data_IF_758881450569
#
_entry.id   IF_758881450569
#
_cell.length_a   1.000
_cell.length_b   1.000
_cell.length_c   1.000
_cell.angle_alpha   90.00
_cell.angle_beta   90.00
_cell.angle_gamma   90.00
#
_symmetry.space_group_name_H-M   'P 1'
#
loop_
_entity.id
_entity.type
_entity.pdbx_description
1 polymer ?
#
# COMPACT_ATOMS: atom_id res chain seq x y z
N UNK A 1 -50.47 53.28 -66.01
CA UNK A 1 -50.13 52.76 -64.49
C UNK A 1 -49.01 52.05 -64.56
N UNK A 2 -47.70 52.65 -63.77
CA UNK A 2 -47.00 51.88 -63.48
C UNK A 2 -46.76 51.37 -62.62
N UNK A 3 -46.66 50.16 -62.54
CA UNK A 3 -46.02 49.57 -60.98
C UNK A 3 -45.09 48.96 -60.83
N UNK A 4 -44.01 49.66 -59.83
CA UNK A 4 -42.80 49.62 -59.61
C UNK A 4 -42.90 48.20 -58.66
N UNK A 5 -42.23 47.10 -58.95
CA UNK A 5 -41.19 45.97 -58.06
C UNK A 5 -40.32 46.14 -57.25
N UNK A 6 -40.66 46.45 -55.88
CA UNK A 6 -39.05 46.54 -55.06
C UNK A 6 -38.65 45.40 -54.64
N UNK A 7 -37.61 44.58 -55.29
CA UNK A 7 -37.24 43.41 -54.66
C UNK A 7 -36.42 43.81 -53.94
N UNK A 8 -36.87 43.62 -52.42
CA UNK A 8 -36.03 43.49 -51.08
C UNK A 8 -35.04 42.57 -50.87
N UNK A 9 -33.69 42.61 -51.42
CA UNK A 9 -32.88 41.44 -51.11
C UNK A 9 -32.48 41.26 -49.59
N UNK A 10 -33.24 40.47 -48.95
CA UNK A 10 -32.45 40.23 -47.42
C UNK A 10 -31.29 39.43 -47.53
N UNK A 11 -29.87 40.29 -46.68
CA UNK A 11 -29.02 39.72 -46.86
C UNK A 11 -28.85 38.60 -45.44
N UNK A 12 -29.17 37.30 -44.95
CA UNK A 12 -29.24 36.53 -44.16
C UNK A 12 -27.39 36.71 -43.61
N UNK A 13 -27.34 37.55 -42.68
CA UNK A 13 -25.93 37.33 -42.21
C UNK A 13 -25.89 35.92 -41.30
N UNK A 14 -25.07 34.67 -41.83
CA UNK A 14 -25.53 33.09 -40.92
C UNK A 14 -24.18 33.81 -40.14
N UNK A 15 -23.89 34.48 -39.24
CA UNK A 15 -23.49 34.67 -37.97
C UNK A 15 -22.95 32.76 -37.64
N UNK A 16 -21.77 32.27 -38.25
CA UNK A 16 -21.00 31.05 -37.50
C UNK A 16 -20.70 31.37 -36.64
N UNK A 17 -21.23 31.26 -35.13
CA UNK A 17 -21.18 31.60 -33.74
C UNK A 17 -20.20 30.36 -33.78
N UNK A 18 -18.41 30.48 -34.17
CA UNK A 18 -17.90 29.55 -33.52
C UNK A 18 -17.78 28.93 -32.23
N UNK A 19 -18.61 28.14 -31.70
CA UNK A 19 -18.67 27.75 -30.70
C UNK A 19 -17.78 27.47 -29.93
N UNK A 20 -16.93 27.86 -29.29
CA UNK A 20 -15.55 27.67 -28.57
C UNK A 20 -16.12 26.73 -27.85
N UNK A 21 -16.15 25.44 -27.38
CA UNK A 21 -16.35 24.73 -26.33
C UNK A 21 -14.89 25.26 -25.01
N UNK A 22 -16.05 25.68 -24.30
CA UNK A 22 -14.99 26.13 -23.14
C UNK A 22 -14.62 24.88 -22.09
N UNK A 23 -13.42 24.89 -21.78
CA UNK A 23 -12.47 23.03 -20.78
C UNK A 23 -11.78 24.16 -19.97
N UNK A 24 -11.85 23.45 -19.00
CA UNK A 24 -10.48 23.50 -17.41
C UNK A 24 -9.34 23.75 -18.43
N UNK A 25 -8.66 22.46 -19.54
CA UNK A 25 -7.01 22.32 -19.50
C UNK A 25 -7.20 22.18 -21.02
N UNK A 26 -6.23 22.20 -21.98
CA UNK A 26 -5.92 21.97 -23.24
C UNK A 26 -4.62 21.28 -22.56
N UNK A 27 -3.84 19.73 -23.23
CA UNK A 27 -2.63 20.07 -22.92
C UNK A 27 -2.23 19.46 -25.10
N UNK A 28 -1.37 20.21 -25.13
CA UNK A 28 -0.82 20.29 -26.56
C UNK A 28 0.20 19.73 -26.80
N UNK A 29 1.08 19.75 -28.33
CA UNK A 29 2.43 19.47 -28.24
C UNK A 29 3.08 18.49 -27.52
N UNK A 30 1.86 16.81 -27.07
CA UNK A 30 2.54 15.91 -26.70
C UNK A 30 2.78 14.69 -27.94
N UNK A 31 2.94 13.71 -26.88
CA UNK A 31 3.10 12.10 -27.68
C UNK A 31 2.04 11.16 -27.05
N UNK A 32 0.93 10.77 -26.91
CA UNK A 32 -0.64 10.73 -26.20
C UNK A 32 -0.61 9.15 -26.75
N UNK A 33 0.14 8.62 -25.37
CA UNK A 33 -0.53 7.31 -25.80
C UNK A 33 -1.88 6.34 -25.08
N UNK A 34 -2.97 6.21 -26.57
CA UNK A 34 -4.20 6.27 -25.69
C UNK A 34 -4.87 4.75 -24.87
N UNK A 35 -4.22 4.19 -25.63
CA UNK A 35 -4.67 2.77 -24.95
C UNK A 35 -6.14 2.09 -26.06
N UNK A 36 -6.09 3.24 -26.72
CA UNK A 36 -7.08 2.50 -27.37
C UNK A 36 -7.00 2.45 -28.85
N UNK A 37 -7.66 1.09 -29.40
CA UNK A 37 -6.86 0.75 -30.93
C UNK A 37 -7.38 1.50 -31.75
N UNK A 38 -8.09 2.23 -31.52
CA UNK A 38 -9.68 2.60 -32.73
C UNK A 38 -8.35 4.12 -33.10
N UNK A 39 -7.68 4.73 -31.88
CA UNK A 39 -6.94 6.14 -31.89
C UNK A 39 -5.80 5.77 -31.18
N UNK A 40 -4.40 4.95 -31.36
CA UNK A 40 -3.66 4.57 -30.79
C UNK A 40 -2.94 5.76 -30.18
N UNK A 41 -2.75 6.74 -31.07
CA UNK A 41 -1.82 7.92 -30.56
C UNK A 41 -2.57 9.40 -31.00
N UNK A 42 -2.45 10.58 -30.19
CA UNK A 42 -2.81 11.81 -30.14
C UNK A 42 -1.67 12.88 -29.95
N UNK A 43 -1.86 13.87 -30.20
CA UNK A 43 -1.18 15.00 -29.41
C UNK A 43 -1.27 15.82 -29.09
N UNK A 44 -2.60 16.03 -28.26
CA UNK A 44 -3.38 16.81 -27.45
C UNK A 44 -4.47 16.23 -26.92
N UNK A 45 -4.92 16.81 -26.07
CA UNK A 45 -6.15 16.39 -25.39
C UNK A 45 -6.55 17.78 -24.54
N UNK A 46 -7.91 17.80 -24.54
CA UNK A 46 -8.68 18.29 -23.86
C UNK A 46 -9.58 17.92 -22.83
N UNK A 47 -9.18 18.58 -21.89
CA UNK A 47 -9.98 17.88 -20.21
C UNK A 47 -10.99 19.04 -19.37
N UNK A 48 -12.11 18.66 -18.99
CA UNK A 48 -13.00 19.48 -17.92
C UNK A 48 -13.21 18.69 -17.07
N UNK A 49 -13.82 19.40 -16.34
CA UNK A 49 -14.24 18.85 -14.82
C UNK A 49 -13.50 17.47 -14.62
N UNK A 50 -12.30 17.16 -14.54
CA UNK A 50 -11.56 16.16 -14.53
C UNK A 50 -11.78 14.80 -15.54
N UNK A 51 -12.24 15.18 -16.61
CA UNK A 51 -12.72 14.12 -17.68
C UNK A 51 -11.66 14.57 -18.82
N UNK A 52 -11.74 13.64 -19.68
CA UNK A 52 -11.07 13.59 -21.15
C UNK A 52 -12.08 13.85 -21.78
N UNK A 53 -12.61 15.19 -22.24
CA UNK A 53 -13.38 15.41 -23.32
C UNK A 53 -13.09 14.90 -24.69
N UNK A 54 -11.82 15.36 -25.31
CA UNK A 54 -11.41 15.18 -26.77
C UNK A 54 -9.64 14.67 -27.21
N UNK A 55 -9.67 13.98 -27.46
CA UNK A 55 -8.19 13.47 -27.93
C UNK A 55 -8.40 13.53 -29.76
N UNK A 56 -7.16 14.71 -30.16
CA UNK A 56 -6.88 14.17 -31.16
C UNK A 56 -5.21 15.01 -31.80
N UNK A 57 -5.18 15.91 -32.54
CA UNK A 57 -4.20 16.68 -33.36
C UNK A 57 -4.18 17.82 -32.85
N UNK A 58 -3.00 18.02 -32.08
CA UNK A 58 -2.75 19.51 -31.59
C UNK A 58 -3.60 20.90 -32.05
N UNK A 59 -3.60 21.09 -33.26
CA UNK A 59 -4.08 22.22 -33.87
C UNK A 59 -5.45 22.15 -34.08
N UNK A 60 -6.15 20.30 -34.15
CA UNK A 60 -7.29 20.38 -34.56
C UNK A 60 -8.12 21.19 -32.68
N UNK A 61 -7.49 20.32 -32.02
CA UNK A 61 -7.96 20.41 -30.30
C UNK A 61 -7.74 21.88 -30.05
N UNK A 62 -6.50 23.01 -29.90
CA UNK A 62 -6.45 24.07 -30.16
C UNK A 62 -7.30 24.97 -31.08
N UNK A 63 -8.04 24.97 -31.95
CA UNK A 63 -8.97 25.56 -32.52
C UNK A 63 -10.44 25.39 -32.29
N UNK A 64 -10.70 24.37 -31.48
CA UNK A 64 -12.38 23.28 -30.98
C UNK A 64 -12.16 24.09 -29.84
N UNK A 65 -11.18 24.43 -28.75
CA UNK A 65 -11.37 24.42 -27.53
C UNK A 65 -10.81 25.73 -27.30
N UNK A 66 -11.53 26.79 -26.18
CA UNK A 66 -10.63 27.37 -25.27
C UNK A 66 -11.07 26.96 -23.96
N UNK A 67 -9.63 27.22 -23.47
CA UNK A 67 -9.05 26.62 -21.99
C UNK A 67 -8.95 27.84 -20.75
N UNK A 68 -9.38 27.16 -20.09
CA UNK A 68 -8.65 27.73 -18.16
C UNK A 68 -7.16 28.31 -18.50
N UNK A 69 -6.21 26.85 -18.97
CA UNK A 69 -5.15 26.75 -18.75
C UNK A 69 -4.60 25.56 -19.96
N UNK A 70 -3.40 25.85 -20.21
CA UNK A 70 -3.06 25.55 -21.46
C UNK A 70 -1.52 25.21 -21.39
N UNK A 71 -1.42 23.11 -21.50
CA UNK A 71 -0.12 23.31 -21.27
C UNK A 71 0.48 22.46 -22.72
N UNK A 72 1.60 23.52 -22.76
CA UNK A 72 2.67 22.45 -24.02
C UNK A 72 3.66 21.34 -23.13
N UNK A 73 3.11 20.07 -23.51
CA UNK A 73 4.14 19.11 -23.03
C UNK A 73 5.56 18.96 -23.93
N UNK A 74 5.82 19.98 -25.35
CA UNK A 74 7.41 20.09 -24.97
C UNK A 74 7.70 18.67 -26.08
N UNK A 75 6.54 17.72 -26.38
CA UNK A 75 6.81 16.82 -27.29
C UNK A 75 7.09 14.91 -26.22
N UNK A 76 6.96 15.77 -24.62
CA UNK A 76 6.86 14.72 -23.94
C UNK A 76 5.46 13.30 -24.30
N UNK A 77 5.98 12.22 -23.89
CA UNK A 77 4.79 11.49 -23.40
C UNK A 77 4.30 11.43 -22.45
N UNK A 78 3.24 11.04 -22.62
CA UNK A 78 1.76 11.56 -21.77
C UNK A 78 0.81 9.59 -21.78
N UNK A 79 1.09 8.57 -21.03
CA UNK A 79 0.13 7.27 -20.93
C UNK A 79 -1.08 7.86 -19.85
N UNK A 80 -1.81 6.88 -20.26
CA UNK A 80 -2.65 6.73 -18.71
C UNK A 80 -1.64 6.33 -17.86
N UNK A 81 -2.71 6.48 -16.29
CA UNK A 81 -1.82 6.64 -14.94
C UNK A 81 -1.62 4.73 -14.93
N UNK A 82 -0.80 4.35 -14.51
CA UNK A 82 -0.49 2.77 -13.76
C UNK A 82 -1.15 2.72 -13.01
N UNK A 83 -1.42 1.20 -12.94
CA UNK A 83 -2.26 1.15 -11.46
C UNK A 83 -1.36 -0.36 -10.94
N UNK A 84 -1.25 -0.24 -9.76
CA UNK A 84 -0.56 -1.27 -9.39
C UNK A 84 -1.90 -2.39 -8.72
N UNK A 85 -1.84 -3.53 -9.33
CA UNK A 85 -2.92 -4.04 -8.84
C UNK A 85 -2.90 -5.27 -7.49
N UNK A 86 -1.60 -5.11 -6.75
CA UNK A 86 -1.38 -5.48 -5.61
C UNK A 86 -0.18 -4.56 -5.11
N UNK A 87 -0.98 -4.18 -4.00
CA UNK A 87 0.26 -2.86 -3.23
C UNK A 87 -0.30 -3.67 -1.86
N UNK A 88 0.77 -2.57 -1.03
CA UNK A 88 0.50 -2.66 0.16
C UNK A 88 0.72 -0.85 0.51
N UNK A 89 -0.73 -0.63 0.28
CA UNK A 89 -0.18 1.16 0.05
C UNK A 89 0.01 1.65 1.66
N UNK A 90 -0.89 1.26 2.77
CA UNK A 90 -0.77 2.08 3.72
C UNK A 90 0.48 1.43 4.92
N UNK A 91 0.51 0.38 4.35
CA UNK A 91 1.78 -0.62 5.13
C UNK A 91 3.55 0.34 4.53
N UNK A 92 3.21 0.83 2.93
CA UNK A 92 4.37 1.78 2.38
C UNK A 92 4.50 2.87 3.08
N UNK A 93 3.36 3.27 3.15
CA UNK A 93 3.32 4.94 4.17
C UNK A 93 4.06 4.53 5.42
N UNK A 94 3.52 3.63 6.42
CA UNK A 94 4.19 3.54 7.65
C UNK A 94 5.45 2.96 7.80
N UNK A 95 5.89 2.44 6.55
CA UNK A 95 7.64 1.67 6.77
C UNK A 95 8.38 3.09 5.97
N UNK A 96 7.49 4.04 5.81
CA UNK A 96 8.50 5.47 5.24
C UNK A 96 8.25 6.40 6.18
N UNK A 97 7.88 6.05 7.41
CA UNK A 97 7.83 6.75 9.01
C UNK A 97 9.06 6.24 9.55
N UNK A 98 9.52 5.02 9.63
CA UNK A 98 10.53 4.09 10.44
C UNK A 98 11.87 4.57 9.05
N UNK A 99 12.94 4.66 10.47
CA UNK A 99 14.23 4.73 9.85
C UNK A 99 14.41 3.01 9.34
N UNK A 100 15.38 2.97 7.96
CA UNK A 100 15.75 2.28 7.20
C UNK A 100 17.22 2.26 8.09
N UNK A 101 17.42 1.27 8.78
CA UNK A 101 18.71 0.64 9.03
C UNK A 101 19.91 -0.24 8.19
N UNK A 102 19.27 -1.00 7.33
CA UNK A 102 20.15 -1.46 6.00
C UNK A 102 21.05 -0.60 5.73
N UNK A 103 22.60 -1.57 5.23
CA UNK A 103 23.95 -1.01 5.08
C UNK A 103 24.46 0.11 6.36
N UNK A 104 23.81 0.07 7.66
CA UNK A 104 24.30 0.74 8.56
C UNK A 104 25.81 -0.61 8.75
N UNK A 105 26.88 -0.08 9.39
CA UNK A 105 28.14 -0.67 9.35
C UNK A 105 29.03 -1.02 10.79
N UNK A 106 27.93 -0.51 11.98
CA UNK A 106 28.22 -0.64 12.94
C UNK A 106 26.97 -0.46 14.04
N UNK A 107 26.73 -0.56 15.25
CA UNK A 107 26.46 -0.83 16.55
C UNK A 107 26.09 1.09 16.35
N UNK A 108 27.10 1.72 16.77
CA UNK A 108 27.28 3.12 16.53
C UNK A 108 26.69 4.36 15.70
N UNK A 109 26.69 3.46 14.47
CA UNK A 109 25.70 4.22 13.28
C UNK A 109 24.49 3.46 13.22
N UNK A 110 24.22 2.54 13.60
CA UNK A 110 22.44 2.19 13.64
C UNK A 110 21.70 3.74 15.16
N UNK A 111 22.49 3.57 16.05
CA UNK A 111 22.14 4.58 16.83
C UNK A 111 22.38 6.14 16.26
N UNK A 112 23.31 6.27 15.68
CA UNK A 112 22.96 7.52 14.90
C UNK A 112 22.10 8.13 13.79
N UNK A 113 21.64 6.77 13.26
CA UNK A 113 20.53 6.92 12.32
C UNK A 113 19.68 7.18 13.33
N UNK A 114 19.40 6.68 14.43
CA UNK A 114 18.11 6.42 15.50
C UNK A 114 18.01 8.36 15.75
N UNK A 115 19.11 8.38 16.49
CA UNK A 115 19.18 9.61 16.54
C UNK A 115 18.75 11.02 15.45
N UNK A 116 19.01 10.94 14.57
CA UNK A 116 19.08 11.83 13.79
C UNK A 116 17.63 12.08 12.98
N UNK A 117 16.64 10.88 13.42
CA UNK A 117 15.20 10.73 12.72
C UNK A 117 14.26 11.54 13.24
N UNK A 118 14.19 12.82 13.12
CA UNK A 118 13.50 13.92 14.05
C UNK A 118 12.24 13.47 14.19
N UNK A 119 11.01 12.34 13.97
CA UNK A 119 10.08 11.80 14.33
C UNK A 119 10.14 10.81 15.37
N UNK A 120 11.28 10.42 16.05
CA UNK A 120 12.00 9.59 17.27
C UNK A 120 12.07 10.02 18.50
N UNK A 121 12.20 12.03 18.37
CA UNK A 121 12.48 13.18 18.97
C UNK A 121 10.91 12.94 20.40
N UNK A 122 10.50 12.77 20.06
CA UNK A 122 9.17 12.76 20.87
C UNK A 122 8.03 11.29 20.40
N UNK A 123 8.89 10.40 20.20
CA UNK A 123 7.87 8.98 19.70
C UNK A 123 8.09 8.65 21.45
N UNK A 124 6.71 7.74 21.19
CA UNK A 124 6.39 7.04 22.61
C UNK A 124 6.79 5.62 22.48
N UNK A 125 6.88 5.03 21.18
CA UNK A 125 8.28 3.82 20.98
C UNK A 125 8.73 4.02 19.62
N UNK A 126 10.38 3.27 19.73
CA UNK A 126 11.28 3.79 18.86
C UNK A 126 10.84 2.46 17.56
N UNK A 127 10.57 2.23 16.88
CA UNK A 127 10.66 1.23 15.68
C UNK A 127 11.13 1.23 14.57
N UNK A 128 11.81 0.20 14.15
CA UNK A 128 12.45 0.35 12.28
C UNK A 128 13.51 -0.89 12.52
N UNK A 129 13.79 -0.69 11.18
CA UNK A 129 14.34 -2.39 10.21
C UNK A 129 15.42 -2.02 9.78
N UNK A 130 15.96 -3.31 9.41
CA UNK A 130 17.29 -3.67 8.36
C UNK A 130 18.33 -3.67 9.13
N UNK A 131 18.98 -3.55 10.04
CA UNK A 131 19.92 -3.71 10.53
C UNK A 131 20.62 -5.36 10.35
N UNK A 132 22.06 -5.20 10.29
CA UNK A 132 22.26 -6.94 10.43
C UNK A 132 24.11 -6.73 10.48
N UNK A 133 24.09 -7.64 12.07
CA UNK A 133 25.54 -7.70 12.75
C UNK A 133 26.24 -8.39 12.13
N UNK A 134 26.19 -9.56 10.63
CA UNK A 134 27.26 -9.51 9.94
C UNK A 134 27.38 -8.30 8.78
N UNK A 135 26.93 -7.60 8.83
CA UNK A 135 27.75 -6.23 7.88
C UNK A 135 28.67 -5.41 8.75
N UNK A 136 28.40 -5.57 9.82
CA UNK A 136 29.12 -4.76 11.16
C UNK A 136 30.69 -5.39 10.83
N UNK A 137 31.92 -4.16 11.09
CA UNK A 137 32.94 -4.59 11.24
C UNK A 137 33.47 -5.55 12.54
N UNK A 138 33.24 -5.74 13.78
CA UNK A 138 33.05 -6.83 14.37
C UNK A 138 32.55 -8.08 14.96
N UNK A 139 30.94 -7.66 13.81
CA UNK A 139 30.17 -8.63 13.44
C UNK A 139 29.64 -9.66 14.91
N UNK A 140 29.56 -8.56 16.22
CA UNK A 140 29.42 -9.14 17.28
C UNK A 140 27.33 -8.28 17.85
N UNK A 141 26.89 -9.17 17.87
CA UNK A 141 25.63 -9.37 18.40
C UNK A 141 25.48 -7.81 19.24
N UNK A 142 24.37 -6.75 19.23
CA UNK A 142 24.16 -5.49 19.85
C UNK A 142 23.58 -6.05 21.34
N UNK A 143 23.59 -5.34 22.20
CA UNK A 143 23.33 -5.81 23.47
C UNK A 143 21.85 -4.56 23.88
N UNK A 144 20.98 -5.06 24.60
CA UNK A 144 19.87 -3.90 25.40
C UNK A 144 20.62 -2.55 26.05
N UNK A 145 22.10 -2.99 26.85
CA UNK A 145 22.59 -2.07 27.10
C UNK A 145 23.05 -0.26 26.04
N UNK A 146 23.48 -1.19 24.75
CA UNK A 146 23.84 0.11 23.54
C UNK A 146 22.47 0.70 23.34
N UNK A 147 21.33 0.41 23.71
CA UNK A 147 19.98 1.08 23.22
C UNK A 147 19.85 1.93 24.87
N UNK A 148 19.94 1.46 25.69
CA UNK A 148 18.99 2.02 27.08
C UNK A 148 19.98 3.29 27.37
N UNK A 149 21.64 3.50 26.44
CA UNK A 149 22.30 4.60 27.10
C UNK A 149 21.90 5.84 26.52
N UNK A 150 21.05 5.82 25.11
CA UNK A 150 20.38 6.88 24.36
C UNK A 150 18.81 6.78 24.69
N UNK A 151 17.87 5.60 24.52
CA UNK A 151 16.67 5.06 24.84
C UNK A 151 16.14 4.95 26.34
N UNK A 152 16.50 5.81 27.80
CA UNK A 152 16.76 4.80 29.26
C UNK A 152 14.74 4.75 28.97
N UNK A 153 13.87 5.62 28.96
CA UNK A 153 12.66 5.68 29.27
C UNK A 153 11.62 5.55 28.02
N UNK A 154 12.39 5.53 26.23
CA UNK A 154 11.35 5.10 25.38
C UNK A 154 11.95 4.02 24.91
N UNK A 155 10.62 2.95 24.91
CA UNK A 155 11.13 1.20 24.29
C UNK A 155 11.47 1.65 22.68
N UNK A 156 12.38 0.67 22.48
CA UNK A 156 12.51 0.63 21.40
C UNK A 156 12.57 -0.63 21.02
N UNK A 157 12.66 -1.19 19.73
CA UNK A 157 12.55 -2.28 18.93
C UNK A 157 12.78 -2.53 17.74
N UNK A 158 14.01 -2.76 17.26
CA UNK A 158 14.42 -2.94 15.88
C UNK A 158 14.53 -3.93 15.16
N UNK A 159 14.18 -4.20 13.76
CA UNK A 159 13.96 -5.76 13.21
C UNK A 159 15.01 -5.93 12.50
N UNK A 160 15.36 -6.80 12.72
CA UNK A 160 16.80 -7.35 11.66
C UNK A 160 16.03 -7.52 10.39
N UNK A 161 17.40 -7.71 9.58
CA UNK A 161 17.02 -7.47 7.78
C UNK A 161 16.27 -8.74 7.46
N UNK A 162 16.65 -9.90 7.78
CA UNK A 162 15.61 -10.86 7.93
C UNK A 162 14.20 -10.72 8.13
N UNK A 163 14.21 -10.37 9.33
CA UNK A 163 12.96 -10.35 10.09
C UNK A 163 12.82 -11.39 10.99
N UNK A 164 13.98 -11.93 11.49
CA UNK A 164 13.46 -13.37 12.22
C UNK A 164 14.48 -12.96 13.62
N UNK A 165 15.10 -11.79 14.12
CA UNK A 165 15.25 -11.28 15.44
C UNK A 165 14.43 -10.03 16.05
N UNK A 166 14.94 -9.55 16.81
CA UNK A 166 14.86 -8.08 17.25
C UNK A 166 15.81 -7.83 18.26
N UNK A 167 16.71 -6.61 17.97
CA UNK A 167 17.35 -5.96 18.77
C UNK A 167 16.77 -4.91 20.02
N UNK A 168 16.32 -5.27 21.33
CA UNK A 168 15.46 -3.75 21.59
C UNK A 168 16.18 -4.09 23.24
N UNK A 169 15.92 -3.01 23.63
CA UNK A 169 16.24 -1.68 25.19
C UNK A 169 15.62 -2.84 26.21
N UNK A 170 15.81 -2.08 27.39
CA UNK A 170 15.43 -3.05 28.61
C UNK A 170 13.88 -2.51 28.65
N UNK A 171 13.54 -1.15 28.26
CA UNK A 171 12.22 -0.88 28.41
C UNK A 171 11.52 -1.89 27.71
N UNK A 172 11.37 -2.05 26.35
CA UNK A 172 10.74 -2.79 25.45
C UNK A 172 10.77 -4.45 26.08
N UNK A 173 11.70 -4.88 26.87
CA UNK A 173 11.83 -6.34 27.55
C UNK A 173 10.62 -5.96 29.13
N UNK A 174 10.99 -4.93 29.39
CA UNK A 174 9.84 -5.02 30.81
C UNK A 174 8.40 -4.81 30.20
N UNK A 175 8.18 -3.98 29.00
CA UNK A 175 6.79 -3.99 28.51
C UNK A 175 6.19 -5.39 27.91
N UNK A 176 7.01 -5.78 27.74
CA UNK A 176 6.84 -7.31 26.81
C UNK A 176 6.69 -8.37 27.97
N UNK A 177 6.84 -7.88 29.28
CA UNK A 177 6.74 -8.98 30.60
C UNK A 177 8.49 -10.15 30.15
N UNK A 178 9.31 -10.00 29.41
CA UNK A 178 10.43 -10.51 29.12
C UNK A 178 11.51 -10.47 30.48
N UNK A 179 11.53 -11.08 31.12
CA UNK A 179 12.54 -11.70 32.23
C UNK A 179 13.66 -12.62 32.35
N UNK A 180 13.24 -13.77 31.60
CA UNK A 180 14.02 -14.88 32.10
C UNK A 180 14.79 -15.06 30.28
N UNK A 181 15.96 -15.99 29.88
CA UNK A 181 16.44 -16.43 29.52
C UNK A 181 16.56 -17.30 28.85
N UNK A 182 17.13 -18.04 27.45
CA UNK A 182 17.10 -19.44 27.34
C UNK A 182 16.13 -19.63 25.69
N UNK A 183 15.87 -20.82 25.46
CA UNK A 183 15.25 -21.64 24.58
C UNK A 183 13.51 -21.13 24.69
N UNK A 184 13.14 -20.99 24.39
CA UNK A 184 11.07 -21.47 24.19
C UNK A 184 10.56 -21.77 22.98
N UNK A 185 9.56 -22.01 23.49
CA UNK A 185 8.79 -22.77 22.05
C UNK A 185 8.55 -21.74 21.65
N UNK A 186 9.36 -22.59 20.16
CA UNK A 186 9.49 -20.98 18.59
C UNK A 186 10.33 -20.47 18.26
N UNK A 187 11.39 -20.28 19.67
CA UNK A 187 12.52 -19.20 19.44
C UNK A 187 13.26 -19.39 20.41
N UNK A 188 14.24 -18.26 20.67
CA UNK A 188 14.92 -17.73 21.40
C UNK A 188 15.15 -16.09 21.93
N UNK A 189 15.48 -16.02 23.62
CA UNK A 189 15.96 -15.39 23.78
C UNK A 189 17.34 -15.38 24.72
N UNK A 190 17.88 -14.42 23.97
CA UNK A 190 19.50 -14.64 23.85
C UNK A 190 19.92 -13.81 25.71
N UNK A 191 20.98 -14.61 26.15
CA UNK A 191 21.59 -14.18 27.77
C UNK A 191 22.78 -13.29 27.57
N UNK A 192 22.39 -12.31 27.70
CA UNK A 192 23.69 -11.25 28.24
C UNK A 192 24.98 -11.97 29.35
N UNK A 193 26.00 -11.34 29.44
CA UNK A 193 27.09 -11.72 30.13
C UNK A 193 26.69 -11.80 31.58
N UNK A 194 25.40 -11.27 31.86
CA UNK A 194 25.03 -11.16 33.33
C UNK A 194 24.00 -12.19 33.61
N UNK A 195 23.73 -13.30 32.88
CA UNK A 195 22.83 -14.18 32.42
C UNK A 195 21.22 -13.38 32.39
N UNK A 196 21.01 -12.44 32.45
CA UNK A 196 20.15 -11.87 32.14
C UNK A 196 19.63 -11.47 30.73
N UNK A 197 18.31 -11.19 29.83
CA UNK A 197 17.95 -11.06 28.82
C UNK A 197 19.13 -9.83 27.92
N UNK A 198 19.75 -10.46 27.19
CA UNK A 198 20.61 -9.42 26.26
C UNK A 198 19.90 -7.91 25.55
N UNK A 199 18.72 -8.10 25.42
CA UNK A 199 17.79 -7.27 24.09
C UNK A 199 17.73 -8.23 23.09
N UNK A 200 18.26 -9.41 22.37
CA UNK A 200 18.52 -10.25 21.14
C UNK A 200 17.44 -10.96 21.97
N UNK A 201 16.24 -10.96 20.61
CA UNK A 201 15.15 -12.09 20.48
C UNK A 201 14.99 -12.51 19.37
N UNK A 202 14.80 -13.91 19.16
CA UNK A 202 14.69 -14.44 17.90
C UNK A 202 13.56 -15.39 17.83
N UNK A 203 12.47 -15.48 16.70
CA UNK A 203 11.49 -15.87 16.26
C UNK A 203 10.45 -15.74 17.71
N UNK A 204 10.10 -16.78 17.81
CA UNK A 204 8.43 -16.14 18.51
C UNK A 204 8.22 -15.27 20.03
N UNK A 205 9.25 -15.27 20.49
CA UNK A 205 9.65 -14.18 21.60
C UNK A 205 9.26 -12.65 20.78
N UNK A 206 9.58 -12.34 19.32
CA UNK A 206 9.47 -11.16 19.10
C UNK A 206 8.12 -10.60 19.22
N UNK A 207 7.14 -11.51 19.06
CA UNK A 207 5.99 -11.58 19.21
C UNK A 207 4.85 -10.89 19.95
N UNK A 208 6.30 -11.16 21.41
CA UNK A 208 5.99 -10.76 22.66
C UNK A 208 5.96 -9.35 22.47
N UNK A 209 7.19 -8.60 22.28
CA UNK A 209 7.63 -7.24 21.83
C UNK A 209 6.44 -6.21 21.06
N UNK A 210 6.35 -7.13 19.81
CA UNK A 210 5.73 -6.34 18.93
C UNK A 210 4.25 -6.50 19.48
N UNK A 211 3.71 -7.39 20.01
CA UNK A 211 2.20 -6.80 20.73
C UNK A 211 2.45 -5.92 21.79
N UNK A 212 3.35 -5.00 22.26
CA UNK A 212 3.42 -3.77 22.92
C UNK A 212 3.68 -2.73 22.06
N UNK A 213 3.55 -2.87 20.99
CA UNK A 213 3.62 -1.48 20.13
C UNK A 213 2.23 -1.09 19.90
N UNK A 214 1.80 0.22 20.17
CA UNK A 214 1.21 0.89 20.16
C UNK A 214 0.24 1.20 18.42
N UNK A 215 -0.80 0.84 18.69
CA UNK A 215 -1.35 1.27 17.20
C UNK A 215 -1.32 2.18 16.56
N UNK A 216 -0.42 3.25 15.65
CA UNK A 216 -0.70 3.93 15.20
C UNK A 216 -1.78 4.78 15.07
N UNK A 217 -1.73 6.26 15.28
CA UNK A 217 -2.61 6.59 15.83
C UNK A 217 -3.47 7.44 13.97
N UNK A 218 -4.62 7.71 14.24
CA UNK A 218 -4.76 8.45 13.06
C UNK A 218 -4.12 9.77 12.53
N UNK A 219 -3.62 10.36 13.30
CA UNK A 219 -2.48 11.08 12.84
C UNK A 219 -0.81 10.48 11.88
N UNK A 220 -0.70 9.51 12.61
CA UNK A 220 0.17 8.99 11.62
C UNK A 220 0.35 8.23 10.81
N UNK A 221 -1.53 7.86 11.07
CA UNK A 221 -2.55 6.90 9.66
C UNK A 221 -2.40 8.16 8.46
N UNK A 222 -2.81 9.12 8.68
CA UNK A 222 -3.14 10.33 7.56
C UNK A 222 -1.92 10.57 7.26
N UNK A 223 -1.06 10.64 8.27
CA UNK A 223 0.83 10.80 7.27
C UNK A 223 1.45 10.09 7.19
N UNK A 224 0.85 8.79 6.99
CA UNK A 224 1.62 7.66 6.10
C UNK A 224 0.59 7.39 4.68
N UNK A 225 -0.41 7.56 5.12
CA UNK A 225 -1.13 7.53 3.76
C UNK A 225 -0.93 8.73 2.10
N UNK A 226 -0.34 10.05 3.14
CA UNK A 226 -0.30 10.93 2.49
C UNK A 226 0.95 11.05 1.83
N UNK A 227 2.52 10.62 2.79
CA UNK A 227 3.57 10.27 2.20
C UNK A 227 3.77 8.88 1.23
N UNK A 228 2.61 7.99 1.21
CA UNK A 228 2.72 6.66 0.28
C UNK A 228 2.32 7.38 -1.28
N UNK A 229 0.83 7.89 -1.13
CA UNK A 229 0.64 9.22 -2.39
C UNK A 229 1.95 9.78 -3.10
N UNK A 230 2.44 10.30 -2.10
CA UNK A 230 3.71 11.41 -2.95
C UNK A 230 4.89 10.18 -3.75
N UNK A 231 5.18 9.35 -2.76
CA UNK A 231 5.97 7.93 -3.71
C UNK A 231 5.33 7.82 -4.44
N UNK A 232 3.88 7.35 -4.71
CA UNK A 232 3.32 6.78 -5.78
C UNK A 232 2.93 7.85 -6.90
N UNK A 233 2.59 8.52 -6.89
CA UNK A 233 2.67 9.38 -8.05
C UNK A 233 4.30 10.34 -8.38
N UNK A 234 5.21 10.51 -7.57
CA UNK A 234 6.33 10.53 -8.15
C UNK A 234 7.01 8.89 -9.29
N UNK A 235 6.03 7.82 -9.25
CA UNK A 235 6.88 6.86 -9.62
C UNK A 235 5.46 6.87 -11.44
N UNK A 236 4.41 7.53 -11.60
CA UNK A 236 3.54 7.68 -12.17
C UNK A 236 2.40 6.55 -11.98
N UNK A 237 2.11 6.32 -10.51
CA UNK A 237 0.71 5.37 -10.45
C UNK A 237 0.02 6.37 -9.48
N UNK A 238 -1.39 6.24 -10.22
CA UNK A 238 -2.38 7.14 -9.78
C UNK A 238 -3.40 6.11 -9.47
N UNK A 239 -3.37 4.42 -9.25
CA UNK A 239 -4.13 3.83 -8.32
C UNK A 239 -3.30 2.44 -7.92
N UNK A 240 -4.21 2.21 -6.67
CA UNK A 240 -3.35 1.26 -6.35
C UNK A 240 -5.26 0.08 -5.60
N UNK A 241 -4.68 -1.38 -5.38
CA UNK A 241 -4.88 -1.65 -5.15
C UNK A 241 -4.61 -2.28 -3.86
N UNK A 242 -4.99 -2.01 -2.77
CA UNK A 242 -4.46 -2.15 -1.14
C UNK A 242 -4.54 -3.37 -0.28
N UNK A 243 -3.89 -4.00 -0.18
CA UNK A 243 -4.03 -5.68 -0.17
C UNK A 243 -4.13 -6.12 1.85
N UNK A 244 -5.49 -5.68 2.60
CA UNK A 244 -5.75 -6.70 3.81
C UNK A 244 -5.78 -5.04 4.30
N UNK A 245 -6.25 -4.08 4.54
CA UNK A 245 -7.04 -2.83 5.53
C UNK A 245 -8.27 -3.27 6.84
N UNK A 246 -7.75 -2.19 7.54
CA UNK A 246 -9.03 -2.58 8.77
C UNK A 246 -10.06 -1.62 8.13
N UNK A 247 -10.87 -1.54 9.13
CA UNK A 247 -12.09 -0.82 8.76
C UNK A 247 -11.85 0.41 8.98
N UNK A 248 -11.09 0.76 9.67
CA UNK A 248 -10.43 2.12 10.40
C UNK A 248 -9.82 2.95 9.82
N UNK A 249 -8.60 2.35 8.86
CA UNK A 249 -8.22 2.79 7.53
C UNK A 249 -8.66 2.66 6.39
N UNK A 250 -9.89 2.20 6.05
CA UNK A 250 -10.27 2.29 5.41
C UNK A 250 -11.88 3.72 5.29
N UNK A 251 -12.01 3.56 6.64
CA UNK A 251 -13.21 5.00 6.69
C UNK A 251 -12.10 6.36 6.79
N UNK A 252 -10.91 6.15 7.33
CA UNK A 252 -10.00 7.36 6.87
C UNK A 252 -9.36 7.72 5.81
N UNK A 253 -9.51 6.19 4.53
CA UNK A 253 -8.73 7.08 3.52
C UNK A 253 -10.12 7.74 2.74
N UNK A 254 -11.40 7.28 2.94
CA UNK A 254 -12.64 8.04 2.17
C UNK A 254 -12.72 9.54 3.42
N UNK A 255 -12.42 9.63 4.36
CA UNK A 255 -12.23 10.96 4.92
C UNK A 255 -11.36 11.94 4.34
N UNK A 256 -10.49 11.22 3.72
CA UNK A 256 -9.49 11.97 3.27
C UNK A 256 -9.32 12.18 1.45
N UNK A 257 -10.23 11.54 1.28
CA UNK A 257 -10.66 11.63 -0.30
C UNK A 257 -11.63 12.48 -0.36
N UNK A 258 -12.75 12.64 0.66
CA UNK A 258 -13.95 13.81 0.97
C UNK A 258 -13.37 14.96 1.10
N UNK A 259 -12.23 15.57 1.42
CA UNK A 259 -11.63 16.49 2.11
C UNK A 259 -10.77 17.06 0.71
N UNK A 260 -10.11 15.98 -0.02
CA UNK A 260 -9.23 16.00 -0.98
C UNK A 260 -7.65 16.18 -0.79
N UNK A 261 -7.55 15.55 0.49
CA UNK A 261 -6.19 15.36 0.76
C UNK A 261 -5.50 14.04 0.33
N UNK A 262 -6.37 13.38 0.29
CA UNK A 262 -5.73 11.82 -0.67
C UNK A 262 -6.52 12.28 -1.86
N UNK A 263 -5.79 11.67 -3.02
CA UNK A 263 -6.01 11.89 -4.35
C UNK A 263 -5.98 10.75 -5.25
N UNK A 264 -5.04 9.47 -4.95
CA UNK A 264 -4.86 8.28 -5.33
C UNK A 264 -5.80 7.17 -5.28
N UNK A 265 -6.49 6.59 -6.35
CA UNK A 265 -7.33 5.95 -6.41
C UNK A 265 -7.16 4.20 -5.38
N UNK A 266 -8.25 4.05 -4.89
CA UNK A 266 -7.88 3.19 -4.16
C UNK A 266 -8.61 1.87 -4.36
N UNK A 267 -8.61 0.69 -4.72
CA UNK A 267 -9.06 -0.42 -4.55
C UNK A 267 -8.81 -1.17 -3.38
N UNK A 268 -9.61 -0.83 -2.20
CA UNK A 268 -9.56 -1.54 -0.62
C UNK A 268 -9.85 -2.62 -0.69
N UNK A 269 -8.70 -4.03 0.03
CA UNK A 269 -9.34 -4.81 -0.21
C UNK A 269 -9.84 -5.08 1.86
N UNK A 270 -10.62 -6.12 2.07
CA UNK A 270 -10.58 -5.75 3.45
C UNK A 270 -9.67 -6.89 4.04
N UNK A 271 -9.06 -6.79 5.33
CA UNK A 271 -8.31 -7.62 5.99
C UNK A 271 -9.57 -8.89 6.58
N UNK A 272 -9.21 -9.95 6.71
CA UNK A 272 -10.25 -11.39 7.10
C UNK A 272 -10.38 -11.13 8.06
N UNK A 273 -10.45 -10.17 8.93
CA UNK A 273 -10.63 -10.44 10.38
C UNK A 273 -11.92 -9.98 10.95
N UNK A 274 -12.90 -10.38 11.94
CA UNK A 274 -13.74 -9.77 12.56
C UNK A 274 -13.38 -8.75 13.86
N UNK A 275 -14.31 -7.81 13.65
CA UNK A 275 -15.47 -7.95 13.09
C UNK A 275 -16.06 -6.98 11.69
N UNK A 276 -14.82 -6.26 10.87
CA UNK A 276 -14.83 -5.50 9.90
C UNK A 276 -15.10 -6.40 8.98
N UNK A 277 -15.19 -7.84 8.63
CA UNK A 277 -15.61 -8.80 7.35
C UNK A 277 -17.15 -8.53 7.28
N UNK A 278 -17.88 -8.91 8.54
CA UNK A 278 -19.18 -8.72 9.07
C UNK A 278 -20.15 -7.40 8.66
N UNK A 279 -19.24 -6.60 8.86
CA UNK A 279 -19.39 -4.79 8.61
C UNK A 279 -19.14 -4.77 7.07
N UNK A 280 -18.77 -5.23 6.39
CA UNK A 280 -18.29 -4.68 5.36
C UNK A 280 -19.78 -5.74 4.09
N UNK A 281 -20.03 -6.90 4.48
CA UNK A 281 -20.83 -7.83 4.03
C UNK A 281 -22.09 -7.65 4.40
N UNK A 282 -22.11 -6.90 5.73
CA UNK A 282 -23.89 -6.02 5.71
C UNK A 282 -24.05 -4.96 4.72
N UNK A 283 -22.62 -4.01 4.72
CA UNK A 283 -22.94 -2.60 4.23
C UNK A 283 -23.19 -2.56 2.82
N UNK A 284 -22.63 -3.71 2.48
CA UNK A 284 -22.41 -4.11 0.77
C UNK A 284 -21.22 -3.06 0.36
N UNK A 285 -21.29 -3.17 -1.27
CA UNK A 285 -19.91 -2.67 -1.78
C UNK A 285 -20.13 -1.12 -1.69
N UNK A 286 -18.72 -0.39 -1.56
CA UNK A 286 -18.16 0.99 -1.74
C UNK A 286 -18.08 1.16 -2.96
N UNK A 287 -18.74 1.89 -4.02
CA UNK A 287 -17.86 2.40 -5.44
C UNK A 287 -17.97 3.60 -5.34
N UNK A 288 -17.39 4.35 -5.15
CA UNK A 288 -17.07 6.15 -5.29
C UNK A 288 -15.91 6.52 -6.01
N UNK A 289 -15.79 7.42 -6.66
CA UNK A 289 -14.66 7.99 -7.65
C UNK A 289 -13.23 7.73 -7.32
N UNK A 290 -12.56 7.63 -5.88
CA UNK A 290 -11.60 7.49 -5.41
C UNK A 290 -11.22 5.92 -4.96
N UNK A 291 -12.59 5.56 -4.02
CA UNK A 291 -12.66 4.61 -3.28
C UNK A 291 -13.77 3.20 -3.89
N UNK A 292 -12.79 2.12 -3.61
CA UNK A 292 -14.00 1.08 -4.14
C UNK A 292 -13.20 -0.07 -2.87
N UNK A 293 -14.45 -0.55 -2.31
CA UNK A 293 -14.06 -1.51 -1.16
C UNK A 293 -14.91 -2.80 -1.79
N UNK A 294 -14.68 -3.95 -2.45
CA UNK A 294 -15.19 -5.12 -2.57
C UNK A 294 -14.68 -6.37 -2.98
N UNK A 295 -14.27 -6.45 -2.12
CA UNK A 295 -13.02 -7.67 -1.95
C UNK A 295 -12.46 -8.08 -0.69
N UNK A 296 -12.12 -9.05 -0.21
CA UNK A 296 -11.51 -9.41 1.28
C UNK A 296 -10.13 -10.08 0.85
N UNK A 297 -9.29 -9.69 1.41
CA UNK A 297 -7.76 -10.35 1.67
C UNK A 297 -8.07 -11.32 2.58
N UNK A 298 -7.18 -12.30 2.07
CA UNK A 298 -6.75 -13.74 3.15
C UNK A 298 -5.82 -14.25 2.74
N UNK A 299 -5.20 -15.27 3.78
CA UNK A 299 -4.02 -15.59 3.72
C UNK A 299 -4.51 -17.29 3.86
N UNK A 300 -3.97 -18.10 2.32
CA UNK A 300 -4.31 -19.20 2.34
C UNK A 300 -3.21 -20.10 3.93
N UNK A 301 -1.68 -19.39 3.51
CA UNK A 301 -0.31 -19.57 3.83
C UNK A 301 0.70 -18.90 3.88
N UNK A 302 1.74 -19.29 4.47
CA UNK A 302 3.12 -18.23 4.43
C UNK A 302 3.65 -18.24 3.16
N UNK A 303 5.28 -17.92 3.48
CA UNK A 303 6.09 -17.66 2.42
C UNK A 303 7.26 -19.02 2.59
N UNK A 304 7.48 -19.10 0.86
CA UNK A 304 9.03 -20.11 0.95
C UNK A 304 9.85 -19.56 1.51
N UNK A 305 10.26 -18.47 1.72
CA UNK A 305 12.12 -18.02 1.88
C UNK A 305 11.54 -18.57 4.08
N UNK A 306 10.62 -18.27 4.42
CA UNK A 306 10.22 -18.26 5.45
C UNK A 306 10.07 -20.39 5.95
N UNK A 307 9.69 -21.20 5.06
CA UNK A 307 8.99 -22.18 4.89
C UNK A 307 7.66 -22.45 5.88
N UNK A 308 6.83 -21.00 5.55
CA UNK A 308 5.33 -21.29 5.86
C UNK A 308 4.46 -21.71 4.67
N UNK A 309 4.98 -21.47 3.79
CA UNK A 309 4.09 -22.23 2.32
C UNK A 309 3.72 -23.37 2.66
N UNK A 310 2.93 -23.73 2.46
CA UNK A 310 2.07 -25.34 2.57
C UNK A 310 2.43 -25.86 1.24
N UNK A 311 3.25 -27.19 1.36
CA UNK A 311 3.87 -27.94 0.18
C UNK A 311 3.14 -29.14 0.27
N UNK A 312 3.15 -29.85 -1.13
CA UNK A 312 2.71 -31.23 -1.01
C UNK A 312 4.16 -32.57 -1.12
N UNK A 313 5.16 -31.61 -1.24
CA UNK A 313 6.74 -32.60 -0.67
C UNK A 313 7.06 -31.20 0.44
N UNK A 314 8.16 -32.66 1.06
CA UNK A 314 8.43 -31.46 2.19
C UNK A 314 9.75 -30.35 1.64
N UNK A 315 9.93 -29.63 2.36
CA UNK A 315 11.14 -28.67 1.80
C UNK A 315 12.74 -29.21 1.54
N UNK A 316 13.22 -28.71 0.36
CA UNK A 316 14.51 -29.54 0.25
C UNK A 316 15.61 -29.47 1.43
N UNK A 317 15.18 -28.46 1.99
CA UNK A 317 16.57 -27.63 3.10
C UNK A 317 16.31 -28.12 4.23
N UNK A 318 14.68 -28.38 4.40
CA UNK A 318 14.25 -28.74 5.98
C UNK A 318 13.36 -30.06 5.82
N UNK A 319 14.03 -31.05 5.73
CA UNK A 319 13.45 -32.75 5.99
C UNK A 319 12.53 -32.81 6.58
N UNK A 320 10.94 -33.07 6.52
CA UNK A 320 10.12 -33.26 7.33
C UNK A 320 9.18 -32.45 7.29
N UNK A 321 9.55 -31.25 6.80
CA UNK A 321 8.79 -30.00 7.31
C UNK A 321 7.92 -29.56 6.04
N UNK A 322 6.71 -29.59 5.93
CA UNK A 322 5.47 -29.39 4.53
C UNK A 322 5.27 -27.54 4.44
N UNK A 323 5.76 -26.75 5.71
CA UNK A 323 5.04 -25.69 5.94
C UNK A 323 3.31 -25.75 6.51
N UNK A 324 2.80 -24.43 6.41
CA UNK A 324 1.35 -24.75 6.96
C UNK A 324 0.31 -24.17 6.22
N UNK A 325 -0.90 -24.70 6.60
CA UNK A 325 -2.33 -23.50 5.97
C UNK A 325 -2.16 -22.04 7.38
N UNK A 326 -2.44 -20.96 6.62
CA UNK A 326 -2.70 -20.15 7.77
C UNK A 326 -4.16 -20.34 8.25
N UNK A 327 -4.80 -20.01 6.83
CA UNK A 327 -6.12 -20.36 7.06
C UNK A 327 -7.16 -21.63 6.76
N UNK A 328 -7.84 -22.22 7.74
CA UNK A 328 -8.16 -23.55 7.42
C UNK A 328 -9.45 -23.72 5.85
N UNK A 329 -9.16 -24.41 5.29
CA UNK A 329 -10.45 -24.45 4.14
C UNK A 329 -11.68 -24.54 4.51
N UNK A 330 -12.08 -25.30 5.40
CA UNK A 330 -13.13 -24.91 6.19
C UNK A 330 -13.92 -23.60 6.24
N UNK A 331 -12.14 -22.54 7.15
CA UNK A 331 -13.05 -20.97 7.38
C UNK A 331 -13.06 -20.32 6.00
N UNK A 332 -11.71 -20.73 4.80
CA UNK A 332 -11.81 -19.92 3.75
C UNK A 332 -13.42 -20.39 2.83
N UNK A 333 -13.94 -21.51 2.73
CA UNK A 333 -15.31 -21.87 2.14
C UNK A 333 -16.18 -21.06 2.29
N UNK A 334 -15.88 -20.61 3.85
CA UNK A 334 -17.30 -20.37 4.70
C UNK A 334 -17.26 -18.69 4.43
N UNK A 335 -15.91 -18.26 4.65
CA UNK A 335 -15.52 -16.72 4.02
C UNK A 335 -16.41 -16.33 2.71
N UNK A 336 -15.70 -17.67 1.75
CA UNK A 336 -15.74 -17.18 -0.09
C UNK A 336 -17.55 -17.14 0.02
N UNK A 337 -18.21 -18.23 0.80
CA UNK A 337 -19.69 -17.89 0.28
C UNK A 337 -20.34 -17.10 1.20
N UNK A 338 -19.99 -16.75 2.32
CA UNK A 338 -20.22 -15.24 2.71
C UNK A 338 -19.98 -13.86 1.74
N UNK A 339 -19.08 -14.35 1.06
CA UNK A 339 -18.81 -13.11 0.54
C UNK A 339 -19.32 -13.36 -1.26
N UNK A 340 -19.25 -14.04 -1.32
CA UNK A 340 -19.82 -14.34 -2.98
C UNK A 340 -21.92 -14.09 -2.90
N UNK A 341 -22.36 -13.89 -1.82
CA UNK A 341 -23.76 -13.80 -1.47
C UNK A 341 -23.96 -12.35 -1.82
N UNK A 342 -22.80 -11.68 -1.32
CA UNK A 342 -22.77 -10.37 -0.51
C UNK A 342 -21.77 -9.17 -1.86
N UNK A 343 -21.70 -10.19 -3.14
CA UNK A 343 -20.87 -9.67 -4.61
C UNK A 343 -19.63 -8.89 -3.88
N UNK A 344 -19.34 -9.80 -2.88
CA UNK A 344 -17.72 -9.63 -2.83
C UNK A 344 -16.36 -10.49 -3.29
N UNK A 345 -15.51 -9.67 -4.03
CA UNK A 345 -14.90 -10.82 -4.06
C UNK A 345 -13.83 -11.39 -3.05
N UNK A 346 -13.03 -12.58 -3.60
CA UNK A 346 -11.86 -12.73 -2.38
C UNK A 346 -10.65 -13.29 -2.67
N UNK A 347 -9.43 -12.56 -2.41
CA UNK A 347 -8.53 -12.26 -3.05
C UNK A 347 -7.35 -13.00 -1.91
N UNK A 348 -7.24 -14.46 -2.25
CA UNK A 348 -6.43 -15.23 -1.44
C UNK A 348 -4.95 -15.21 -2.06
N UNK A 349 -3.98 -15.07 -1.07
CA UNK A 349 -2.52 -15.48 -0.36
C UNK A 349 -2.32 -16.72 -1.17
N UNK A 350 -1.79 -17.49 -1.76
CA UNK A 350 -1.50 -19.18 -1.99
C UNK A 350 -0.27 -18.83 -2.70
N UNK A 351 1.07 -19.38 -2.05
CA UNK A 351 2.41 -19.82 -2.13
C UNK A 351 2.60 -21.17 -2.42
N UNK A 352 2.60 -21.85 -1.54
CA UNK A 352 2.77 -23.56 -2.01
C UNK A 352 1.86 -23.97 -2.35
N UNK A 353 2.20 -24.77 -3.42
CA UNK A 353 1.17 -25.93 -4.45
C UNK A 353 0.56 -26.52 -3.99
N UNK A 354 0.30 -26.91 -2.24
CA UNK A 354 -0.72 -26.99 -1.66
C UNK A 354 -2.05 -26.68 -1.28
N UNK A 355 -1.21 -25.44 -0.97
CA UNK A 355 -2.48 -24.36 -0.59
C UNK A 355 -3.26 -23.68 -2.16
N UNK A 356 -2.52 -23.74 -2.69
CA UNK A 356 -3.16 -23.12 -4.33
C UNK A 356 -3.91 -24.08 -4.65
N UNK A 357 -4.08 -25.67 -4.62
CA UNK A 357 -4.60 -27.10 -4.92
C UNK A 357 -5.86 -26.65 -4.33
N UNK A 358 -6.00 -26.36 -3.09
CA UNK A 358 -7.08 -26.27 -1.74
C UNK A 358 -7.35 -25.25 -2.00
N UNK A 359 -7.08 -23.90 -2.53
CA UNK A 359 -8.03 -22.63 -2.52
C UNK A 359 -8.98 -22.78 -4.16
N UNK A 360 -8.14 -23.64 -5.44
CA UNK A 360 -8.70 -23.58 -6.55
C UNK A 360 -10.13 -24.61 -6.20
N UNK A 361 -9.62 -25.74 -5.04
CA UNK A 361 -10.81 -26.80 -5.43
C UNK A 361 -12.38 -25.96 -4.40
N UNK A 362 -11.31 -24.94 -3.42
CA UNK A 362 -12.70 -24.39 -2.72
C UNK A 362 -13.47 -23.83 -3.85
N UNK A 363 -13.09 -22.52 -4.66
CA UNK A 363 -13.70 -21.56 -5.61
C UNK A 363 -14.66 -22.48 -6.92
N UNK A 364 -13.38 -24.03 -6.89
CA UNK A 364 -14.16 -24.31 -8.23
C UNK A 364 -15.66 -25.01 -7.55
N UNK A 365 -16.02 -25.79 -6.41
CA UNK A 365 -17.14 -25.75 -5.36
C UNK A 365 -18.00 -24.92 -5.65
N UNK A 366 -18.03 -22.95 -5.44
CA UNK A 366 -18.44 -22.36 -5.21
C UNK A 366 -19.10 -21.84 -6.24
N UNK A 367 -18.38 -21.79 -7.41
CA UNK A 367 -18.44 -21.17 -8.86
C UNK A 367 -19.40 -21.83 -9.63
N UNK A 368 -19.87 -23.69 -9.46
CA UNK A 368 -20.32 -24.39 -9.82
C UNK A 368 -21.87 -24.05 -9.30
#
# INVERSE_FOLDING_TARGET
MRIRCVCLFALILFTIACNEHRVDLVVHNAKIITMDDDQPTATAMAVNQGKLVSLGLSQAILNQFSAKAYWDAKGQTITPGLIDAHAHFYQLGLGLLEVDLRGTTSKQAVIDRLLGFEPYKNATYVVARGWDQNDWDDSSWPSKADLDAYFPDTPVALQRVDGHALWVNSKALSLAGIENTGPVPGGLIRAGEDGTPSGILIDAPCDLVMATIPEPTTEISTRALIDAQATCFSLGLTGVHDAGLSREIIELIDSLHGIDALRIKIDAMVSNQEPDVTHFLESGLIDKQRLRVGSIKVYADGALGSRGAALRAEYSDEPGHFGAMITSISDLESLAKRALKAGFQVNTHAIGDSANVSVLRVYDRLLK
#
